data_IF_247474246021
#
_entry.id   IF_247474246021
#
_cell.length_a   1.000
_cell.length_b   1.000
_cell.length_c   1.000
_cell.angle_alpha   90.00
_cell.angle_beta   90.00
_cell.angle_gamma   90.00
#
_symmetry.space_group_name_H-M   'P 1'
#
loop_
_entity.id
_entity.type
_entity.pdbx_description
1 polymer ?
#
# COMPACT_ATOMS: atom_id res chain seq x y z
N UNK A 1 0.11 -2.82 -8.90
CA UNK A 1 0.89 -2.17 -8.34
C UNK A 1 1.37 -1.80 -6.99
N UNK A 2 0.70 -2.40 -6.10
CA UNK A 2 0.74 -2.57 -4.80
C UNK A 2 1.96 -3.55 -4.20
N UNK A 3 1.90 -4.67 -4.45
CA UNK A 3 2.61 -5.71 -4.72
C UNK A 3 4.14 -5.34 -4.84
N UNK A 4 3.99 -3.98 -5.62
CA UNK A 4 5.37 -3.58 -6.01
C UNK A 4 5.86 -2.86 -4.95
N UNK A 5 5.37 -2.12 -4.09
CA UNK A 5 5.98 -1.01 -2.78
C UNK A 5 5.90 -2.08 -1.98
N UNK A 6 5.00 -3.25 -1.61
CA UNK A 6 5.48 -4.31 -0.69
C UNK A 6 7.16 -5.25 -0.59
N UNK A 7 6.81 -5.15 -1.82
CA UNK A 7 8.07 -5.73 -2.29
C UNK A 7 9.57 -5.13 -2.04
N UNK A 8 9.10 -3.65 -2.53
CA UNK A 8 10.32 -2.67 -2.23
C UNK A 8 10.19 -2.16 -0.15
N UNK A 9 9.53 -2.83 0.44
CA UNK A 9 9.44 -2.77 2.43
C UNK A 9 9.18 -1.54 2.30
N UNK A 10 8.60 -1.06 1.53
CA UNK A 10 7.66 0.55 1.88
C UNK A 10 7.11 0.53 3.27
N UNK A 11 6.71 1.18 4.06
CA UNK A 11 5.70 0.94 5.11
C UNK A 11 4.51 1.55 4.58
N UNK A 12 3.08 1.18 5.50
CA UNK A 12 1.97 1.08 4.45
C UNK A 12 1.65 2.80 4.38
N UNK A 13 2.20 3.92 5.59
CA UNK A 13 1.84 4.89 5.86
C UNK A 13 2.49 5.46 4.05
N UNK A 14 4.10 5.53 3.76
CA UNK A 14 4.48 5.94 2.51
C UNK A 14 3.95 5.05 1.24
N UNK A 15 3.41 4.64 1.35
CA UNK A 15 2.72 3.59 0.05
C UNK A 15 1.67 4.54 -0.05
N UNK A 16 0.82 4.78 1.11
CA UNK A 16 -0.77 6.00 1.31
C UNK A 16 -0.44 6.98 0.56
N UNK A 17 0.66 7.71 1.36
CA UNK A 17 1.53 9.04 0.59
C UNK A 17 1.84 9.06 -0.82
N UNK A 18 2.34 8.23 -0.98
CA UNK A 18 2.70 8.13 -2.56
C UNK A 18 1.04 7.80 -3.41
N UNK A 19 0.36 7.10 -3.38
CA UNK A 19 -1.41 6.92 -3.69
C UNK A 19 -1.85 8.26 -3.77
N UNK A 20 -1.62 8.95 -2.39
CA UNK A 20 -2.40 9.88 -2.40
C UNK A 20 -1.81 11.34 -3.48
N UNK A 21 -0.57 11.12 -3.44
CA UNK A 21 0.20 12.07 -4.61
C UNK A 21 -0.13 11.69 -5.85
N UNK A 22 -0.48 10.42 -6.39
CA UNK A 22 -0.56 10.06 -7.45
C UNK A 22 -2.31 10.02 -7.79
N UNK A 23 -2.91 10.17 -7.10
CA UNK A 23 -4.76 9.49 -7.11
C UNK A 23 -5.14 10.53 -6.16
N UNK A 24 -5.26 11.95 -5.67
CA UNK A 24 -5.78 12.50 -4.94
C UNK A 24 -7.37 11.78 -4.26
N UNK A 25 -8.33 12.28 -4.57
CA UNK A 25 -9.48 11.70 -4.04
C UNK A 25 -9.70 10.15 -4.42
N UNK A 26 -9.24 9.85 -5.81
CA UNK A 26 -9.07 8.44 -6.02
C UNK A 26 -8.40 7.30 -4.98
N UNK A 27 -7.78 8.19 -4.25
CA UNK A 27 -6.46 7.25 -3.70
C UNK A 27 -7.63 6.24 -2.55
N UNK A 28 -6.76 4.99 -2.38
CA UNK A 28 -7.68 4.36 -1.17
C UNK A 28 -7.18 4.45 0.37
N UNK A 29 -7.96 4.58 0.74
CA UNK A 29 -7.72 4.96 2.38
C UNK A 29 -6.40 3.79 2.55
N UNK A 30 -5.65 4.86 3.89
CA UNK A 30 -4.94 4.09 4.96
C UNK A 30 -4.73 2.81 5.36
N UNK A 31 -6.18 2.19 5.79
CA UNK A 31 -6.69 1.36 6.68
C UNK A 31 -7.17 0.44 5.67
N UNK A 32 -7.29 0.90 4.36
CA UNK A 32 -7.19 -0.25 3.09
C UNK A 32 -5.92 -0.87 2.74
N UNK A 33 -5.16 0.25 2.81
CA UNK A 33 -3.82 -0.26 2.43
C UNK A 33 -2.87 -0.80 3.06
N UNK A 34 -3.04 -0.53 4.43
CA UNK A 34 -2.80 -1.65 5.59
C UNK A 34 -3.25 -3.15 5.37
N UNK A 35 -4.37 -2.55 5.08
CA UNK A 35 -4.68 -4.52 5.03
C UNK A 35 -4.38 -5.35 3.82
N UNK A 36 -4.48 -4.19 3.00
CA UNK A 36 -3.63 -5.06 1.24
C UNK A 36 -1.87 -5.18 1.84
N UNK A 37 -1.42 -4.54 2.51
CA UNK A 37 -0.10 -4.90 2.45
C UNK A 37 0.14 -6.34 3.65
N UNK A 38 -0.53 -6.62 4.82
CA UNK A 38 -0.89 -7.42 5.59
C UNK A 38 -0.80 -8.68 4.62
N UNK A 39 -2.30 -8.60 3.67
CA UNK A 39 -2.40 -9.45 2.80
C UNK A 39 -1.42 -10.12 1.89
N UNK A 40 -0.49 -9.14 1.83
CA UNK A 40 0.45 -9.22 0.63
C UNK A 40 1.67 -9.77 1.48
N UNK A 41 2.03 -9.56 2.81
CA UNK A 41 3.06 -10.26 3.28
C UNK A 41 2.33 -11.91 4.04
N UNK A 42 1.37 -11.88 4.26
CA UNK A 42 0.63 -13.23 4.85
C UNK A 42 1.05 -14.29 3.46
N UNK A 43 0.20 -14.16 2.13
CA UNK A 43 0.53 -14.54 1.09
C UNK A 43 2.06 -14.91 0.35
N UNK A 44 3.07 -14.63 1.13
CA UNK A 44 4.66 -14.31 0.50
C UNK A 44 5.32 -15.51 1.25
N UNK A 45 4.99 -16.46 1.50
CA UNK A 45 5.46 -17.86 1.75
C UNK A 45 5.02 -18.61 1.02
#
# INVERSE_FOLDING_TARGET
>A
VIKFFVLDALTPTAIHSKLLKVYKDASPSLSTVKKWTTLLKSGCT
#
